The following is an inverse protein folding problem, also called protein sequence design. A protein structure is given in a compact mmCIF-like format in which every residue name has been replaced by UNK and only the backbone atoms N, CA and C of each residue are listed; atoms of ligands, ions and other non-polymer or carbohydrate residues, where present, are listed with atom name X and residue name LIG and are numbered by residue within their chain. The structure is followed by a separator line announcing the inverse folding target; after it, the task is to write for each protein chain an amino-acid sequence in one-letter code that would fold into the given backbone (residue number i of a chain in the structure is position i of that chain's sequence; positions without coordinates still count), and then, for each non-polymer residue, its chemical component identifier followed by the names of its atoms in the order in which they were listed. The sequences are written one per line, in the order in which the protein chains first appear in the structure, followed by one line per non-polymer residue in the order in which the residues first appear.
data_IF_098114721061
#
_entry.id   IF_098114721061
#
_cell.length_a   1.000
_cell.length_b   1.000
_cell.length_c   1.000
_cell.angle_alpha   90.00
_cell.angle_beta   90.00
_cell.angle_gamma   90.00
#
_symmetry.space_group_name_H-M   'P 1'
#
loop_
_entity.id
_entity.type
_entity.pdbx_description
1 polymer ?
#
# COMPACT_ATOMS: atom_id res chain seq x y z
N UNK A 1 -20.32 3.72 34.25
CA UNK A 1 -19.85 4.54 32.87
C UNK A 1 -19.64 3.79 31.96
N UNK A 2 -20.33 5.05 30.84
CA UNK A 2 -20.78 4.08 29.36
C UNK A 2 -19.39 4.07 29.02
N UNK A 3 -18.78 3.45 27.98
CA UNK A 3 -18.21 2.99 27.14
C UNK A 3 -18.42 3.87 26.09
N UNK A 4 -16.91 4.96 25.71
CA UNK A 4 -16.81 5.59 24.63
C UNK A 4 -17.14 4.70 23.31
N UNK A 5 -18.34 4.72 22.59
CA UNK A 5 -19.06 4.52 21.32
C UNK A 5 -17.38 4.27 20.39
N UNK A 6 -17.04 3.25 20.45
CA UNK A 6 -16.05 3.02 19.29
C UNK A 6 -16.26 3.16 17.88
N UNK A 7 -16.01 4.48 17.54
CA UNK A 7 -15.60 4.81 16.24
C UNK A 7 -14.80 3.85 15.19
N UNK A 8 -15.71 3.38 14.20
CA UNK A 8 -15.02 2.41 13.68
C UNK A 8 -14.35 2.79 12.12
N UNK A 9 -13.43 3.07 11.55
CA UNK A 9 -12.45 3.95 10.59
C UNK A 9 -13.74 3.67 9.25
N UNK A 10 -13.21 4.37 8.14
CA UNK A 10 -13.88 4.46 6.81
C UNK A 10 -13.22 2.68 6.41
N UNK A 11 -13.49 2.23 5.36
CA UNK A 11 -12.66 0.48 4.61
C UNK A 11 -11.52 1.23 4.08
N UNK A 12 -11.63 3.01 3.36
CA UNK A 12 -10.38 3.23 2.87
C UNK A 12 -9.30 3.65 3.78
N UNK A 13 -10.41 4.59 4.94
CA UNK A 13 -8.92 4.76 6.13
C UNK A 13 -8.35 4.05 6.54
N UNK A 14 -9.14 2.49 6.59
CA UNK A 14 -8.22 1.07 7.23
C UNK A 14 -7.08 0.68 6.19
N UNK A 15 -7.70 0.66 5.08
CA UNK A 15 -6.72 -0.22 4.43
C UNK A 15 -5.48 0.77 3.79
N UNK A 16 -5.65 2.22 3.72
CA UNK A 16 -4.04 3.38 3.63
C UNK A 16 -3.98 3.02 5.19
N UNK A 17 -3.72 3.13 6.24
CA UNK A 17 -3.14 2.59 7.61
C UNK A 17 -2.94 1.38 7.21
N UNK A 18 -3.19 -0.23 6.19
CA UNK A 18 -2.49 -1.09 6.47
C UNK A 18 -1.04 -1.04 5.57
N UNK A 19 -1.37 0.14 4.36
CA UNK A 19 -0.51 0.45 3.45
C UNK A 19 0.56 1.36 3.60
N UNK A 20 0.41 1.94 5.09
CA UNK A 20 1.37 2.49 5.83
C UNK A 20 1.87 1.57 6.95
N UNK A 21 1.25 0.74 7.41
CA UNK A 21 2.54 -0.19 8.17
C UNK A 21 2.88 -0.94 7.07
N UNK A 22 2.50 -1.42 6.04
CA UNK A 22 3.00 -2.07 5.06
C UNK A 22 4.18 -1.24 4.81
N UNK A 23 4.52 -0.29 4.64
CA UNK A 23 5.70 0.42 4.41
C UNK A 23 6.51 0.59 5.25
N UNK A 24 6.72 0.41 6.54
CA UNK A 24 7.75 0.03 7.23
C UNK A 24 8.78 -0.84 7.31
N UNK A 25 8.00 -1.92 5.95
CA UNK A 25 9.35 -3.03 5.85
C UNK A 25 9.68 -2.13 4.64
N UNK A 26 9.91 -1.18 4.01
CA UNK A 26 10.42 -0.77 2.97
C UNK A 26 11.95 -0.65 3.13
N UNK A 27 12.99 -1.14 2.31
CA UNK A 27 14.63 -1.65 2.41
C UNK A 27 15.12 -0.13 1.82
N UNK A 28 14.45 0.95 1.36
CA UNK A 28 14.78 2.24 1.13
C UNK A 28 14.98 3.34 1.82
N UNK A 29 15.71 3.87 1.80
CA UNK A 29 15.94 5.26 2.76
C UNK A 29 15.29 6.42 2.15
N UNK A 30 15.32 6.47 1.14
CA UNK A 30 14.91 7.62 -0.02
C UNK A 30 13.37 7.96 0.41
N UNK A 31 12.57 6.33 0.79
CA UNK A 31 10.92 6.45 0.81
C UNK A 31 10.90 5.36 0.93
N UNK A 32 9.69 5.63 2.22
CA UNK A 32 8.93 4.14 2.19
C UNK A 32 7.66 4.22 1.71
N UNK A 33 7.32 3.48 0.48
CA UNK A 33 6.11 2.86 0.37
C UNK A 33 5.25 1.73 0.37
N UNK A 34 3.95 1.87 0.62
CA UNK A 34 3.40 0.29 0.88
C UNK A 34 2.07 0.67 0.07
N UNK A 35 1.95 -0.89 -0.73
CA UNK A 35 1.00 -1.02 -1.43
C UNK A 35 -0.30 -2.49 -0.85
N UNK A 36 -1.20 -2.47 -1.11
CA UNK A 36 -2.28 -3.22 -0.14
C UNK A 36 -2.83 -3.40 -1.69
N UNK A 37 -3.47 -4.64 -2.15
CA UNK A 37 -4.29 -4.51 -3.34
C UNK A 37 -5.95 -5.52 -2.28
N UNK A 38 -6.42 -4.92 -2.83
CA UNK A 38 -7.95 -5.17 -2.04
C UNK A 38 -9.18 -5.42 -2.98
N UNK A 39 -9.69 -6.65 -2.92
CA UNK A 39 -10.81 -6.86 -3.28
C UNK A 39 -12.38 -7.84 -2.79
N UNK A 40 -13.64 -6.94 -2.26
CA UNK A 40 -14.58 -7.41 -1.76
C UNK A 40 -14.10 -7.23 -0.19
N UNK A 41 -13.71 -5.98 0.05
CA UNK A 41 -12.74 -5.73 1.75
C UNK A 41 -12.27 -6.64 2.13
N UNK A 42 -11.80 -8.11 1.04
CA UNK A 42 -10.34 -8.68 1.27
C UNK A 42 -8.98 -8.08 0.89
N UNK A 43 -8.20 -8.34 1.63
CA UNK A 43 -6.43 -8.02 1.24
C UNK A 43 -6.14 -9.15 0.29
N UNK A 44 -5.84 -9.01 -1.29
CA UNK A 44 -5.38 -10.10 -1.88
C UNK A 44 -4.24 -10.11 -1.38
N UNK A 45 -3.28 -9.03 -1.33
CA UNK A 45 -1.60 -9.10 -1.42
C UNK A 45 -1.44 -7.55 -0.71
N UNK A 46 -0.53 -7.70 -0.57
CA UNK A 46 0.27 -6.30 0.14
C UNK A 46 2.29 -6.07 -0.43
N UNK A 47 2.42 -5.09 -0.63
CA UNK A 47 3.69 -4.40 -1.01
C UNK A 47 4.47 -3.35 -0.82
N UNK A 48 5.77 -3.07 -0.43
CA UNK A 48 6.44 -2.42 0.14
C UNK A 48 8.27 -2.75 -1.02
N UNK A 49 8.66 -1.18 -1.15
CA UNK A 49 9.59 -0.79 -2.05
C UNK A 49 10.65 -2.02 -1.39
N UNK A 50 11.27 -2.43 -1.81
CA UNK A 50 12.38 -3.59 -1.66
C UNK A 50 12.99 -3.93 -2.79
N UNK A 51 14.41 -4.31 -2.32
CA UNK A 51 15.66 -5.16 -3.49
C UNK A 51 14.88 -6.75 -3.47
N UNK A 52 15.50 -7.03 -4.71
CA UNK A 52 14.87 -8.77 -4.92
C UNK A 52 15.50 -9.61 -3.99
N UNK A 53 14.70 -10.74 -4.22
CA UNK A 53 15.47 -11.73 -2.91
C UNK A 53 17.05 -12.30 -3.89
N UNK A 54 17.60 -12.18 -2.66
CA UNK A 54 19.28 -12.16 -3.10
C UNK A 54 19.94 -10.95 -3.24
N UNK A 55 19.33 -9.83 -2.90
CA UNK A 55 20.36 -8.78 -3.22
C UNK A 55 20.27 -8.06 -2.32
N UNK A 56 21.35 -6.97 -1.63
CA UNK A 56 21.26 -6.43 -0.72
C UNK A 56 20.32 -5.57 -0.62
N UNK A 57 19.99 -4.67 0.25
CA UNK A 57 18.94 -3.77 0.15
C UNK A 57 19.90 -2.24 0.38
N UNK A 58 19.25 -1.21 -0.13
CA UNK A 58 19.91 -0.05 -0.07
C UNK A 58 20.46 0.65 1.56
N UNK A 59 19.70 -0.12 2.42
CA UNK A 59 20.23 0.49 4.11
C UNK A 59 21.47 -0.36 4.24
N UNK A 60 21.86 -1.07 3.17
CA UNK A 60 23.25 -1.86 4.12
C UNK A 60 24.05 -1.60 3.04
N UNK A 61 23.82 -1.53 1.62
CA UNK A 61 24.86 -1.49 0.18
C UNK A 61 24.48 0.52 -0.57
N UNK A 62 23.49 1.06 -0.17
CA UNK A 62 23.27 1.96 -0.84
C UNK A 62 22.21 2.20 -2.03
N UNK A 63 21.93 3.19 -2.29
CA UNK A 63 20.78 2.70 -3.32
C UNK A 63 21.36 2.97 -4.73
N UNK A 64 21.25 2.31 -6.06
CA UNK A 64 21.67 2.27 -7.43
C UNK A 64 20.98 2.79 -7.65
N UNK A 65 21.47 4.50 -8.35
CA UNK A 65 20.65 5.42 -8.56
C UNK A 65 21.29 5.77 -10.45
N UNK A 66 19.65 5.54 -10.87
CA UNK A 66 19.96 5.41 -12.72
C UNK A 66 19.05 7.31 -12.96
N UNK A 67 19.10 7.80 -13.81
CA UNK A 67 18.29 9.22 -13.55
C UNK A 67 17.32 9.47 -12.31
N UNK A 68 18.05 9.77 -11.59
CA UNK A 68 17.79 10.41 -10.18
C UNK A 68 16.54 9.12 -9.53
N UNK A 69 16.72 8.04 -10.01
CA UNK A 69 15.84 7.23 -9.53
C UNK A 69 16.26 5.76 -9.06
N UNK A 70 16.03 5.20 -8.23
CA UNK A 70 16.65 4.08 -7.51
C UNK A 70 15.98 2.93 -8.13
N UNK A 71 17.00 2.57 -8.88
CA UNK A 71 16.39 0.96 -9.83
C UNK A 71 16.98 -0.30 -8.95
N UNK A 72 17.73 -0.43 -7.96
CA UNK A 72 17.71 -1.54 -7.51
C UNK A 72 16.47 -2.00 -6.38
N UNK A 73 15.47 -1.04 -6.06
CA UNK A 73 14.17 -1.60 -5.38
C UNK A 73 13.07 -1.80 -6.32
N UNK A 74 12.39 -2.87 -6.44
CA UNK A 74 10.87 -2.96 -6.66
C UNK A 74 9.71 -2.13 -6.32
N UNK A 75 8.81 -1.46 -7.07
CA UNK A 75 8.55 -0.33 -6.19
C UNK A 75 7.05 -1.26 -5.23
N UNK A 76 6.55 -0.75 -4.62
CA UNK A 76 5.59 -1.45 -3.61
C UNK A 76 4.44 -1.52 -4.37
N UNK A 77 3.98 -1.62 -5.45
CA UNK A 77 2.56 -2.20 -6.53
C UNK A 77 2.70 -2.93 -7.43
N UNK A 78 4.12 -3.10 -7.62
CA UNK A 78 4.74 -4.09 -8.16
C UNK A 78 4.75 -5.15 -7.55
N UNK A 79 5.83 -5.05 -6.61
CA UNK A 79 5.44 -6.17 -5.46
C UNK A 79 4.35 -7.18 -5.31
N UNK A 80 3.25 -5.75 -4.64
CA UNK A 80 2.06 -6.08 -4.29
C UNK A 80 1.26 -7.64 -5.28
N UNK A 81 1.26 -6.85 -7.24
CA UNK A 81 1.19 -7.44 -8.00
C UNK A 81 1.43 -8.65 -8.14
N UNK A 82 3.29 -8.75 -7.99
CA UNK A 82 4.15 -9.81 -8.26
C UNK A 82 3.19 -10.99 -6.63
N UNK A 83 3.12 -10.58 -5.75
CA UNK A 83 2.74 -11.35 -5.07
C UNK A 83 1.54 -12.32 -5.41
N UNK A 84 0.26 -11.17 -5.80
CA UNK A 84 -0.68 -11.74 -6.73
C UNK A 84 -0.66 -13.17 -7.43
N UNK A 85 0.30 -12.74 -8.08
CA UNK A 85 0.71 -13.40 -9.37
C UNK A 85 1.55 -14.99 -9.29
N UNK A 86 2.42 -14.70 -8.39
CA UNK A 86 3.21 -16.42 -7.62
C UNK A 86 2.37 -17.39 -6.84
N UNK A 87 1.07 -16.15 -6.62
CA UNK A 87 -0.11 -17.61 -5.53
C UNK A 87 -1.09 -17.69 -6.09
N UNK A 88 -1.09 -17.33 -7.41
CA UNK A 88 -2.69 -17.47 -8.59
C UNK A 88 -3.57 -16.73 -8.08
N UNK A 89 -3.63 -15.51 -7.83
CA UNK A 89 -4.74 -14.86 -7.10
C UNK A 89 -5.11 -14.13 -8.08
N UNK A 90 -6.07 -13.85 -8.66
CA UNK A 90 -6.98 -12.43 -9.07
C UNK A 90 -6.99 -11.13 -9.19
N UNK A 91 -6.09 -10.33 -9.50
CA UNK A 91 -6.45 -8.94 -9.60
C UNK A 91 -7.47 -8.15 -9.96
N UNK A 92 -8.40 -9.02 -11.17
CA UNK A 92 -9.12 -7.73 -11.81
C UNK A 92 -10.56 -6.92 -11.20
N UNK A 93 -10.53 -6.10 -10.78
CA UNK A 93 -11.53 -5.27 -10.02
C UNK A 93 -11.32 -5.24 -9.00
N UNK A 94 -10.22 -5.54 -8.84
CA UNK A 94 -9.27 -4.96 -7.25
C UNK A 94 -9.14 -3.11 -7.04
N UNK A 95 -8.92 -2.84 -5.84
CA UNK A 95 -8.24 -1.48 -5.58
C UNK A 95 -7.69 -1.36 -5.14
N UNK A 96 -6.39 -1.10 -5.22
CA UNK A 96 -4.96 -0.59 -4.80
C UNK A 96 -4.79 0.89 -4.06
N UNK A 97 -4.85 0.40 -2.74
CA UNK A 97 -4.35 1.38 -1.61
C UNK A 97 -2.82 2.08 -1.50
N UNK A 98 -2.17 2.85 -1.81
CA UNK A 98 -1.03 3.49 -1.78
C UNK A 98 -0.67 4.15 -1.22
N UNK A 99 0.82 4.64 -0.16
CA UNK A 99 0.94 5.79 0.33
C UNK A 99 1.37 6.78 -0.54
N UNK A 100 1.75 6.58 -1.95
CA UNK A 100 2.11 7.28 -2.79
C UNK A 100 1.01 7.48 -3.85
N UNK A 101 1.32 8.80 -4.81
CA UNK A 101 0.85 8.24 -6.61
C UNK A 101 1.54 7.94 -6.53
N UNK A 102 1.27 6.37 -7.71
CA UNK A 102 1.93 5.44 -8.69
C UNK A 102 2.80 6.31 -9.68
N UNK A 103 3.61 6.08 -9.99
CA UNK A 103 4.94 6.56 -11.17
C UNK A 103 4.10 5.59 -12.19
N UNK A 104 4.74 6.62 -13.66
CA UNK A 104 4.24 5.87 -14.70
C UNK A 104 4.57 4.53 -15.08
N UNK A 105 5.58 3.89 -15.13
CA UNK A 105 5.36 1.90 -15.00
C UNK A 105 4.29 1.03 -13.73
N UNK A 106 4.75 2.17 -12.83
CA UNK A 106 3.35 1.06 -11.58
C UNK A 106 1.82 1.73 -12.19
N UNK A 107 1.64 2.58 -12.50
CA UNK A 107 0.77 2.58 -13.30
C UNK A 107 -0.05 1.85 -14.46
N UNK A 108 1.09 1.68 -15.34
CA UNK A 108 1.00 1.11 -16.20
C UNK A 108 0.78 -0.60 -16.10
N UNK A 109 1.10 -1.28 -15.04
CA UNK A 109 1.17 -2.54 -14.23
C UNK A 109 -0.18 -2.22 -13.83
N UNK A 110 -0.77 -1.86 -12.86
CA UNK A 110 -1.68 -1.45 -11.73
C UNK A 110 -3.16 -1.85 -12.79
N UNK A 111 -2.74 -1.29 -14.44
CA UNK A 111 -3.91 -1.03 -15.18
C UNK A 111 -3.89 -2.50 -15.93
N UNK A 112 -2.65 -2.70 -16.44
CA UNK A 112 -2.44 -4.04 -16.72
C UNK A 112 -3.48 -5.50 -16.16
N UNK A 113 -2.94 -5.35 -14.92
CA UNK A 113 -3.56 -6.43 -13.76
C UNK A 113 -4.68 -5.85 -13.45
N UNK A 114 -5.73 -4.92 -14.13
CA UNK A 114 -7.48 -5.07 -14.11
C UNK A 114 -7.85 -4.28 -12.85
N UNK A 115 -6.93 -3.85 -12.20
CA UNK A 115 -7.20 -2.23 -10.97
C UNK A 115 -8.05 -1.55 -11.41
N UNK A 116 -9.21 -1.26 -10.87
CA UNK A 116 -10.41 -0.53 -11.38
C UNK A 116 -10.21 1.07 -10.24
N UNK A 117 -9.41 0.87 -9.65
CA UNK A 117 -9.75 2.42 -8.52
C UNK A 117 -7.98 2.57 -7.60
N UNK A 118 -7.49 3.17 -7.46
CA UNK A 118 -6.58 3.71 -6.85
C UNK A 118 -6.71 4.79 -5.70
N UNK A 119 -6.78 4.21 -4.50
CA UNK A 119 -6.47 5.29 -3.12
C UNK A 119 -4.94 5.24 -2.50
N UNK A 120 -4.85 6.91 -2.64
CA UNK A 120 -3.69 7.55 -2.27
C UNK A 120 -3.83 8.59 -1.37
N UNK A 121 -2.61 8.88 -0.22
CA UNK A 121 -3.11 10.35 0.30
C UNK A 121 -1.77 10.96 0.31
N UNK A 122 -0.78 10.47 -0.80
CA UNK A 122 0.47 11.30 -1.05
C UNK A 122 0.78 11.88 -2.70
N UNK A 123 0.62 12.96 -2.79
CA UNK A 123 0.92 12.96 -4.19
C UNK A 123 2.09 12.85 -4.47
N UNK A 124 2.65 12.17 -5.60
CA UNK A 124 3.92 12.31 -6.38
C UNK A 124 3.38 12.34 -7.72
N UNK A 125 3.90 14.01 -7.81
CA UNK A 125 3.70 14.41 -9.14
C UNK A 125 4.46 13.77 -10.69
N UNK A 126 3.41 12.81 -11.14
CA UNK A 126 3.48 11.53 -12.33
C UNK A 126 2.55 12.27 -13.24
N UNK A 127 2.58 13.24 -14.36
CA UNK A 127 1.43 13.74 -15.36
C UNK A 127 1.11 12.80 -15.76
N UNK A 128 1.96 11.58 -16.60
CA UNK A 128 2.15 10.50 -17.74
C UNK A 128 1.10 9.69 -16.74
N UNK A 129 1.47 9.08 -15.43
CA UNK A 129 0.66 8.35 -14.97
C UNK A 129 -0.73 8.62 -14.67
N UNK A 130 -1.28 9.73 -14.12
CA UNK A 130 -2.66 10.02 -14.38
C UNK A 130 -3.39 10.26 -15.59
N UNK A 131 -2.78 10.56 -16.59
CA UNK A 131 -3.43 10.27 -18.27
C UNK A 131 -3.71 8.72 -18.50
N UNK A 132 -2.60 7.80 -18.23
CA UNK A 132 -3.01 6.67 -18.60
C UNK A 132 -4.51 6.16 -17.44
N UNK A 133 -4.42 6.40 -16.48
CA UNK A 133 -5.30 6.42 -15.10
C UNK A 133 -6.43 6.67 -16.15
N UNK A 134 -6.89 7.51 -16.35
CA UNK A 134 -7.84 8.61 -16.75
C UNK A 134 -8.14 7.70 -18.29
N UNK A 135 -7.25 7.52 -19.19
CA UNK A 135 -7.31 7.16 -20.57
C UNK A 135 -8.03 5.39 -20.70
N UNK A 136 -7.34 4.65 -19.20
CA UNK A 136 -7.91 3.07 -18.58
C UNK A 136 -9.16 3.43 -17.83
N UNK A 137 -9.94 4.61 -17.74
CA UNK A 137 -11.18 4.56 -16.89
C UNK A 137 -10.63 4.26 -15.24
N UNK A 138 -9.41 3.76 -14.87
CA UNK A 138 -9.43 3.65 -13.69
C UNK A 138 -9.39 4.80 -12.52
N UNK A 139 -10.08 4.84 -11.52
CA UNK A 139 -10.31 5.52 -10.59
C UNK A 139 -9.25 6.03 -9.72
N UNK A 140 -9.18 7.37 -9.42
CA UNK A 140 -8.48 8.01 -8.38
C UNK A 140 -8.79 8.58 -7.43
N UNK A 141 -8.51 7.90 -6.29
CA UNK A 141 -9.09 8.67 -5.12
C UNK A 141 -8.28 9.14 -4.26
N UNK A 142 -8.31 10.44 -3.58
CA UNK A 142 -7.23 11.34 -2.95
C UNK A 142 -7.93 11.46 -1.76
N UNK A 143 -7.27 11.16 -0.61
CA UNK A 143 -7.53 11.23 1.13
C UNK A 143 -6.80 12.00 2.15
N UNK A 144 -6.68 12.55 3.00
CA UNK A 144 -6.09 13.01 3.98
C UNK A 144 -5.32 11.97 4.55
N UNK A 145 -4.10 11.94 4.87
CA UNK A 145 -3.06 11.28 5.24
C UNK A 145 -4.03 10.71 6.65
N UNK A 146 -3.87 9.22 6.85
CA UNK A 146 -4.73 9.00 7.80
C UNK A 146 -4.12 8.93 9.06
N UNK A 147 -4.56 9.13 10.16
CA UNK A 147 -3.87 9.26 11.28
C UNK A 147 -3.44 8.22 11.89
N UNK A 148 -1.92 8.68 11.64
CA UNK A 148 -1.10 7.82 12.11
C UNK A 148 -1.08 7.27 13.76
N UNK A 149 -1.93 7.98 14.20
CA UNK A 149 -2.16 7.27 15.98
C UNK A 149 -2.91 6.02 15.98
N UNK A 150 -2.68 5.27 15.38
CA UNK A 150 -3.54 3.90 15.84
C UNK A 150 -3.37 3.99 17.48
N UNK A 151 -4.29 4.24 17.74
CA UNK A 151 -4.42 4.15 19.40
C UNK A 151 -5.19 2.52 19.50
N UNK A 152 -4.28 1.76 19.51
CA UNK A 152 -4.77 0.73 20.34
C UNK A 152 -5.21 0.60 21.69
N UNK A 153 -6.20 0.35 22.02
CA UNK A 153 -7.09 0.57 23.22
C UNK A 153 -6.42 -0.71 23.61
N UNK A 154 -5.38 -1.03 23.82
CA UNK A 154 -4.69 -2.15 24.52
C UNK A 154 -5.47 -2.74 25.45
N UNK A 155 -6.38 -2.27 26.65
CA UNK A 155 -7.49 -2.58 27.22
C UNK A 155 -8.95 -3.13 27.15
N UNK A 156 -8.78 -3.07 25.73
CA UNK A 156 -9.98 -3.44 24.68
C UNK A 156 -9.55 -5.28 24.37
N UNK A 157 -8.08 -5.43 24.09
CA UNK A 157 -7.51 -6.58 23.67
C UNK A 157 -7.35 -7.40 25.21
N UNK A 158 -6.89 -6.73 26.50
CA UNK A 158 -7.13 -7.38 27.34
C UNK A 158 -7.83 -7.89 28.50
N UNK A 159 -8.77 -6.84 28.32
CA UNK A 159 -9.84 -7.19 29.08
C UNK A 159 -11.07 -8.38 28.88
N UNK A 160 -10.25 -9.14 27.44
CA UNK A 160 -10.79 -10.79 27.10
C UNK A 160 -10.29 -11.80 28.16
N UNK A 161 -8.99 -11.25 28.94
CA UNK A 161 -8.51 -11.92 29.79
C UNK A 161 -9.52 -12.44 31.11
N UNK A 162 -10.88 -12.05 31.17
CA UNK A 162 -11.59 -12.07 32.37
C UNK A 162 -12.74 -13.38 31.45
N UNK A 163 -12.31 -14.40 30.90
CA UNK A 163 -12.83 -15.46 30.68
C UNK A 163 -12.45 -16.35 31.70
N UNK A 164 -13.26 -15.92 32.89
CA UNK A 164 -12.88 -17.29 34.42
C UNK A 164 -13.07 -18.65 33.29
N UNK A 165 -12.24 -19.40 33.90
CA UNK A 165 -12.01 -20.75 33.99
C UNK A 165 -12.93 -21.48 34.79
#
# INVERSE_FOLDING_TARGET
MLRKKHKRPSWDDYFLKVAMLVSERATCPRMHCGCVLVKDKQILSTGYNGSIPGDAHCEDEGCMIVDKHCVRTIHAEMNAILQCSSHGVNTANATAYVTNMPCTNCAKALITAGIKEVVIFSDYHDTLAEKFFKKAKVKIKRLPVPDANIHYDLESFISAKKFKQ
#
